data_IF_023644601621
#
_entry.id   IF_023644601621
#
_cell.length_a   1.000
_cell.length_b   1.000
_cell.length_c   1.000
_cell.angle_alpha   90.00
_cell.angle_beta   90.00
_cell.angle_gamma   90.00
#
_symmetry.space_group_name_H-M   'P 1'
#
loop_
_entity.id
_entity.type
_entity.pdbx_description
1 polymer ?
#
# COMPACT_ATOMS: atom_id res chain seq x y z
N UNK A 1 4.22 25.73 10.59
CA UNK A 1 4.37 25.89 8.99
C UNK A 1 3.44 26.88 8.75
N UNK A 2 2.79 26.81 8.94
CA UNK A 2 1.17 28.06 8.16
C UNK A 2 1.57 29.29 8.88
N UNK A 3 2.01 29.91 10.33
CA UNK A 3 2.21 30.84 10.79
C UNK A 3 3.61 31.58 10.40
N UNK A 4 4.36 30.77 9.65
CA UNK A 4 5.57 31.09 9.04
C UNK A 4 5.57 31.73 7.67
N UNK A 5 4.37 31.71 7.11
CA UNK A 5 4.24 31.81 5.66
C UNK A 5 3.19 32.84 5.37
N UNK A 6 3.39 33.72 6.72
CA UNK A 6 2.35 34.90 7.24
C UNK A 6 1.27 34.58 6.96
N UNK A 7 0.37 33.89 6.78
CA UNK A 7 -0.38 33.15 6.70
C UNK A 7 -0.86 32.89 5.28
N UNK A 8 -0.41 33.33 4.43
CA UNK A 8 0.09 33.01 3.26
C UNK A 8 -0.02 30.88 2.56
N UNK A 9 0.07 30.58 3.31
CA UNK A 9 0.48 29.07 2.46
C UNK A 9 -0.64 28.09 3.44
N UNK A 10 -0.66 27.26 2.09
CA UNK A 10 -1.63 26.24 1.73
C UNK A 10 -1.19 25.19 2.38
N UNK A 11 -1.21 24.17 3.41
CA UNK A 11 -1.29 22.81 3.95
C UNK A 11 -1.50 21.80 2.83
N UNK A 12 -0.17 21.06 1.95
CA UNK A 12 -0.31 20.03 1.34
C UNK A 12 0.52 18.69 1.80
N UNK A 13 0.35 17.69 0.39
CA UNK A 13 1.04 16.38 0.94
C UNK A 13 0.77 15.74 1.79
N UNK A 14 2.19 15.07 2.53
CA UNK A 14 1.61 14.36 3.60
C UNK A 14 0.91 15.15 4.91
N UNK A 15 1.45 16.09 5.08
CA UNK A 15 0.80 17.02 6.06
C UNK A 15 -0.68 17.27 5.88
N UNK A 16 -1.13 17.54 5.04
CA UNK A 16 -2.63 17.48 4.73
C UNK A 16 -3.07 16.40 4.69
N UNK A 17 -2.85 15.07 4.01
CA UNK A 17 -3.35 14.24 4.39
C UNK A 17 -3.84 13.53 5.93
N UNK A 18 -2.58 14.01 6.81
CA UNK A 18 -2.52 13.79 7.82
C UNK A 18 -3.79 15.03 9.00
N UNK A 19 -3.80 15.72 8.15
CA UNK A 19 -5.08 16.61 8.51
C UNK A 19 -6.48 15.91 8.06
N UNK A 20 -6.57 15.72 7.66
CA UNK A 20 -7.78 14.59 6.65
C UNK A 20 -7.62 13.44 7.73
N UNK A 21 -6.48 12.99 8.62
CA UNK A 21 -7.05 11.77 9.31
C UNK A 21 -5.96 10.81 8.49
N UNK A 22 -5.43 11.06 7.89
CA UNK A 22 -4.54 9.53 7.67
C UNK A 22 -3.87 9.28 8.52
N UNK A 23 -3.32 8.24 8.49
CA UNK A 23 -2.55 7.56 9.63
C UNK A 23 -0.84 7.24 8.84
N UNK A 24 0.01 7.08 9.49
CA UNK A 24 1.39 6.92 8.78
C UNK A 24 2.12 8.18 8.63
N UNK A 25 1.87 9.23 8.99
CA UNK A 25 2.25 10.43 8.55
C UNK A 25 3.43 10.29 9.80
N UNK A 26 4.90 10.65 9.62
CA UNK A 26 5.84 10.58 10.41
C UNK A 26 5.73 12.37 10.58
N UNK A 27 5.84 12.26 12.51
CA UNK A 27 5.95 14.25 13.12
C UNK A 27 7.28 14.49 12.48
N UNK A 28 8.45 13.98 12.30
CA UNK A 28 9.50 14.18 11.65
C UNK A 28 9.69 14.71 10.32
N UNK A 29 9.16 14.41 9.38
CA UNK A 29 8.74 14.66 8.28
C UNK A 29 8.19 16.46 7.86
N UNK A 30 8.77 17.04 7.19
CA UNK A 30 8.99 18.16 6.49
C UNK A 30 7.32 18.36 6.51
N UNK A 31 6.87 19.67 6.75
CA UNK A 31 5.34 20.02 6.40
C UNK A 31 5.26 20.40 5.52
N UNK A 32 4.73 19.77 4.26
CA UNK A 32 4.31 20.56 2.83
C UNK A 32 3.91 21.68 2.80
N UNK A 33 3.80 23.04 2.01
CA UNK A 33 2.97 24.05 1.92
C UNK A 33 3.30 24.39 0.76
N UNK A 34 2.08 24.71 -0.22
CA UNK A 34 1.75 25.65 -1.41
C UNK A 34 1.95 26.93 -1.25
N UNK A 35 2.96 27.85 -1.51
CA UNK A 35 3.22 29.05 -1.38
C UNK A 35 3.95 30.03 -2.39
N UNK A 36 3.54 31.07 -2.66
CA UNK A 36 4.24 31.82 -3.74
C UNK A 36 5.89 32.06 -3.56
N UNK A 37 5.96 32.17 -2.11
CA UNK A 37 7.69 32.88 -1.83
C UNK A 37 8.16 31.20 -2.02
N UNK A 38 9.69 31.74 -1.83
CA UNK A 38 10.53 30.67 -2.73
C UNK A 38 11.64 30.71 -1.01
N UNK A 39 11.02 31.37 0.21
CA UNK A 39 11.71 31.33 1.66
C UNK A 39 11.70 29.98 2.31
N UNK A 40 13.47 29.46 2.10
CA UNK A 40 13.54 28.22 2.59
C UNK A 40 13.29 28.34 4.09
N UNK A 41 12.49 27.34 4.70
CA UNK A 41 12.80 27.59 5.91
C UNK A 41 12.75 26.06 6.80
N UNK A 42 13.38 25.81 7.46
CA UNK A 42 13.95 24.41 8.62
C UNK A 42 12.72 23.66 8.59
N UNK A 43 12.19 22.51 8.19
CA UNK A 43 11.09 22.13 8.48
C UNK A 43 9.65 22.38 8.05
N UNK A 44 9.92 22.88 6.76
CA UNK A 44 9.11 23.20 5.98
C UNK A 44 9.70 22.81 4.07
N UNK A 45 8.99 22.12 3.79
CA UNK A 45 8.76 22.03 2.13
C UNK A 45 7.93 22.72 1.28
N UNK A 46 8.64 23.69 0.30
CA UNK A 46 7.69 24.63 -0.13
C UNK A 46 7.57 24.13 -1.63
N UNK A 47 6.64 24.32 -2.10
CA UNK A 47 5.95 24.08 -3.39
C UNK A 47 5.67 25.59 -4.06
N UNK A 48 6.03 25.31 -5.44
CA UNK A 48 5.24 26.49 -5.93
C UNK A 48 4.40 25.95 -7.20
N UNK A 49 3.28 25.12 -6.56
CA UNK A 49 2.85 24.40 -7.31
C UNK A 49 1.15 25.38 -7.67
N UNK A 50 0.86 25.36 -8.86
CA UNK A 50 -0.35 26.06 -8.67
C UNK A 50 -1.48 25.23 -8.24
N UNK A 51 -2.15 25.96 -7.35
CA UNK A 51 -3.75 25.40 -6.60
C UNK A 51 -4.57 26.43 -7.13
N UNK A 52 -5.77 25.46 -7.12
CA UNK A 52 -7.00 26.70 -7.97
C UNK A 52 -7.93 26.63 -6.13
N UNK A 53 -8.64 27.69 -6.33
CA UNK A 53 -9.22 28.43 -5.08
C UNK A 53 -10.13 26.87 -4.82
N UNK A 54 -10.52 26.15 -5.50
CA UNK A 54 -11.46 24.87 -5.40
C UNK A 54 -11.12 23.95 -4.97
N UNK A 55 -9.76 23.66 -4.77
CA UNK A 55 -8.84 23.30 -4.25
C UNK A 55 -8.53 23.00 -3.13
N UNK A 56 -8.72 24.30 -1.92
CA UNK A 56 -8.23 24.60 -0.81
C UNK A 56 -9.72 24.44 -0.23
N UNK A 57 -9.51 23.38 0.85
CA UNK A 57 -10.49 23.98 2.13
C UNK A 57 -10.09 24.27 3.23
N UNK A 58 -10.78 24.14 4.46
CA UNK A 58 -10.12 24.37 5.95
C UNK A 58 -10.50 23.05 6.93
N UNK A 59 -9.36 22.85 7.29
CA UNK A 59 -9.21 21.86 7.76
C UNK A 59 -8.75 21.82 9.46
N UNK A 60 -9.36 21.78 10.61
CA UNK A 60 -8.83 22.21 11.83
C UNK A 60 -8.20 24.39 12.08
N UNK A 61 -9.13 24.53 11.16
CA UNK A 61 -8.95 25.72 11.74
C UNK A 61 -7.52 26.53 10.52
N UNK A 62 -6.99 25.19 9.65
CA UNK A 62 -6.33 25.27 8.60
C UNK A 62 -6.11 25.62 7.51
N UNK A 63 -5.73 26.52 6.60
CA UNK A 63 -5.99 26.11 4.76
C UNK A 63 -5.33 24.90 4.27
N UNK A 64 -5.80 23.78 3.90
CA UNK A 64 -5.53 22.66 3.38
C UNK A 64 -5.62 22.19 2.11
N UNK A 65 -5.09 21.20 1.82
CA UNK A 65 -5.69 20.98 0.27
C UNK A 65 -6.66 20.09 0.17
N UNK A 66 -7.66 20.02 -0.35
CA UNK A 66 -8.93 19.26 -0.43
C UNK A 66 -8.20 17.67 -0.39
N UNK A 67 -8.60 16.76 -0.68
CA UNK A 67 -8.81 15.22 -0.32
C UNK A 67 -8.43 15.02 -1.49
N UNK A 68 -8.99 15.56 -3.11
CA UNK A 68 -8.21 15.06 -4.06
C UNK A 68 -7.42 15.85 -4.46
N UNK A 69 -6.99 17.17 -4.36
CA UNK A 69 -5.38 17.68 -4.52
C UNK A 69 -4.44 17.01 -3.70
N UNK A 70 -5.12 16.55 -2.22
CA UNK A 70 -3.95 16.01 -1.58
C UNK A 70 -3.22 14.90 -2.16
N UNK A 71 -4.47 13.48 -2.24
CA UNK A 71 -4.28 12.50 -3.68
C UNK A 71 -3.24 12.75 -4.47
N UNK A 72 -3.76 13.75 -5.30
CA UNK A 72 -2.68 14.11 -6.87
C UNK A 72 -1.67 14.34 -6.36
N UNK A 73 -1.06 15.27 -5.43
CA UNK A 73 0.07 15.18 -5.15
C UNK A 73 0.71 14.08 -4.23
N UNK A 74 0.20 13.69 -3.02
CA UNK A 74 0.91 12.15 -2.37
C UNK A 74 1.13 11.00 -3.90
N UNK A 75 0.51 11.01 -5.14
CA UNK A 75 1.10 10.00 -6.01
C UNK A 75 1.78 10.64 -7.30
N UNK A 76 2.10 11.79 -7.09
CA UNK A 76 3.10 12.31 -7.65
C UNK A 76 4.28 12.60 -7.28
N UNK A 77 4.65 12.91 -5.91
CA UNK A 77 5.68 13.58 -5.33
C UNK A 77 6.06 12.94 -4.88
N UNK A 78 5.70 11.22 -4.37
CA UNK A 78 6.27 10.56 -3.13
C UNK A 78 6.83 9.39 -4.34
N UNK A 79 7.74 8.57 -3.61
CA UNK A 79 7.79 7.49 -4.38
C UNK A 79 6.96 6.08 -4.36
N UNK A 80 7.41 5.61 -5.89
CA UNK A 80 5.81 4.49 -6.17
C UNK A 80 5.55 3.45 -5.31
N UNK A 81 6.29 3.13 -4.02
CA UNK A 81 5.55 2.51 -2.94
C UNK A 81 4.90 3.31 -1.90
N UNK A 82 5.57 4.11 -1.91
CA UNK A 82 5.15 5.47 -0.36
C UNK A 82 4.03 5.87 -1.20
N UNK A 83 3.98 6.62 -2.36
CA UNK A 83 2.97 7.03 -2.69
C UNK A 83 1.65 5.99 -3.06
N UNK A 84 1.38 4.65 -3.05
CA UNK A 84 0.32 3.77 -3.14
C UNK A 84 -0.01 4.05 -1.28
N UNK A 85 0.68 3.48 -0.12
CA UNK A 85 0.67 3.40 0.84
C UNK A 85 -0.05 4.74 1.38
N UNK A 86 0.55 6.26 1.31
CA UNK A 86 -0.09 7.59 1.62
C UNK A 86 -1.75 7.37 1.00
N UNK A 87 -1.83 7.10 -0.23
CA UNK A 87 -3.08 6.95 -0.70
C UNK A 87 -4.40 6.05 -0.35
N UNK A 88 -3.80 4.66 0.08
CA UNK A 88 -4.35 3.54 0.31
C UNK A 88 -4.45 4.19 2.12
N UNK A 89 -3.89 5.05 2.98
CA UNK A 89 -4.24 5.51 4.11
C UNK A 89 -4.94 6.93 4.10
N UNK A 90 -5.21 7.90 3.16
CA UNK A 90 -6.11 8.84 2.93
C UNK A 90 -7.07 8.08 2.58
N UNK A 91 -7.20 7.20 1.55
CA UNK A 91 -8.59 7.21 1.25
C UNK A 91 -9.50 5.94 2.27
N UNK A 92 -8.23 5.39 3.33
CA UNK A 92 -9.08 4.95 4.48
C UNK A 92 -9.78 5.75 5.63
N UNK A 93 -9.05 6.92 5.64
CA UNK A 93 -9.69 8.06 6.38
C UNK A 93 -9.92 8.71 6.04
N UNK A 94 -10.58 9.28 5.17
CA UNK A 94 -11.42 9.84 4.16
C UNK A 94 -11.62 9.61 3.04
N UNK A 95 -12.42 8.78 2.56
CA UNK A 95 -13.24 8.14 1.31
C UNK A 95 -13.38 9.29 0.16
N UNK A 96 -12.44 9.22 -0.79
CA UNK A 96 -12.46 10.48 -1.97
C UNK A 96 -13.03 9.51 -3.35
N UNK A 97 -13.65 10.42 -4.01
CA UNK A 97 -13.91 9.64 -5.74
C UNK A 97 -12.72 9.93 -6.33
N UNK A 98 -12.34 8.88 -7.03
CA UNK A 98 -10.89 8.31 -7.92
C UNK A 98 -11.33 9.66 -8.77
N UNK A 99 -12.29 9.61 -9.33
CA UNK A 99 -12.40 10.27 -10.37
C UNK A 99 -12.51 11.71 -10.42
N UNK A 100 -12.49 12.49 -8.97
CA UNK A 100 -11.91 13.86 -8.84
C UNK A 100 -10.35 13.65 -9.05
N UNK A 101 -9.57 13.23 -8.49
CA UNK A 101 -8.33 13.22 -9.14
C UNK A 101 -8.01 12.91 -10.10
N UNK A 102 -8.90 12.12 -10.87
CA UNK A 102 -8.84 11.56 -12.84
C UNK A 102 -9.09 13.09 -13.33
N UNK A 103 -10.00 14.07 -12.73
CA UNK A 103 -10.13 15.21 -13.03
C UNK A 103 -8.78 16.46 -12.90
N UNK A 104 -8.01 16.29 -11.70
CA UNK A 104 -7.21 16.83 -12.04
C UNK A 104 -6.15 16.66 -12.59
N UNK A 105 -5.90 15.24 -12.79
CA UNK A 105 -4.43 14.66 -14.08
C UNK A 105 -5.28 15.44 -15.68
N UNK A 106 -6.16 15.84 -15.82
CA UNK A 106 -6.75 16.29 -17.25
C UNK A 106 -6.38 17.59 -16.66
N UNK A 107 -7.23 18.36 -16.11
CA UNK A 107 -6.54 19.64 -15.51
C UNK A 107 -5.37 20.03 -15.69
N UNK A 108 -4.87 19.44 -15.01
CA UNK A 108 -2.90 19.45 -15.03
C UNK A 108 -1.77 19.38 -15.83
N UNK A 109 -2.58 18.19 -16.75
CA UNK A 109 -1.67 18.06 -18.07
C UNK A 109 -0.73 17.44 -17.51
N UNK A 110 0.68 16.80 -18.56
CA UNK A 110 1.54 16.14 -18.46
C UNK A 110 2.62 16.95 -17.34
N UNK A 111 2.38 17.31 -15.81
CA UNK A 111 2.92 17.52 -14.88
C UNK A 111 3.79 16.32 -14.12
N UNK A 112 4.64 16.99 -13.78
CA UNK A 112 5.86 15.60 -13.07
C UNK A 112 5.38 14.96 -11.96
N UNK A 113 5.18 13.48 -12.49
CA UNK A 113 4.71 12.63 -11.20
C UNK A 113 3.75 11.94 -11.74
N UNK A 114 2.61 12.34 -12.80
CA UNK A 114 1.48 12.46 -13.22
C UNK A 114 1.16 10.89 -13.68
N UNK A 115 2.66 10.24 -14.51
CA UNK A 115 2.56 8.69 -15.17
C UNK A 115 2.14 8.11 -13.83
N UNK A 116 2.99 8.19 -12.87
CA UNK A 116 3.22 7.24 -11.81
C UNK A 116 1.56 7.33 -10.74
N UNK A 117 0.96 8.48 -11.17
CA UNK A 117 -0.16 8.68 -10.50
C UNK A 117 -1.44 8.05 -11.11
N UNK A 118 -1.24 8.11 -12.64
CA UNK A 118 -2.06 7.40 -13.23
C UNK A 118 -2.15 5.65 -13.36
N UNK A 119 -1.17 5.43 -12.97
CA UNK A 119 -0.87 3.86 -12.90
C UNK A 119 -0.92 3.48 -11.53
N UNK A 120 -1.03 3.97 -9.88
CA UNK A 120 -1.67 4.09 -9.34
C UNK A 120 -2.93 3.95 -8.25
N UNK A 121 -3.47 4.92 -9.32
CA UNK A 121 -4.81 5.18 -9.12
C UNK A 121 -5.87 4.13 -8.98
N UNK A 122 -5.64 3.41 -9.55
CA UNK A 122 -6.36 2.23 -9.70
C UNK A 122 -6.15 0.96 -9.14
N UNK A 123 -5.21 1.43 -8.53
CA UNK A 123 -4.46 0.59 -7.23
C UNK A 123 -5.36 0.85 -6.09
N UNK A 124 -5.12 1.93 -5.85
CA UNK A 124 -5.46 2.91 -4.36
C UNK A 124 -6.90 1.78 -3.68
N UNK A 125 -6.50 1.66 -2.60
CA UNK A 125 -7.39 0.50 -1.29
C UNK A 125 -7.61 0.73 -0.15
N UNK A 126 -8.34 1.28 0.28
CA UNK A 126 -8.47 1.50 2.14
C UNK A 126 -8.52 -0.15 2.78
N UNK A 127 -8.63 -0.94 2.41
CA UNK A 127 -8.89 -2.06 2.55
C UNK A 127 -6.93 -2.16 3.21
N UNK A 128 -6.10 -2.18 2.71
CA UNK A 128 -4.59 -1.92 2.81
C UNK A 128 -4.49 -0.74 4.62
N UNK A 129 -4.05 -1.91 5.57
CA UNK A 129 -4.29 -1.33 6.94
C UNK A 129 -2.65 -0.46 7.34
N UNK A 130 -1.80 -0.86 6.92
CA UNK A 130 -0.81 -0.58 6.75
C UNK A 130 0.37 -0.32 5.97
N UNK A 131 1.59 0.58 5.97
CA UNK A 131 2.33 0.51 4.79
C UNK A 131 2.67 -0.18 4.05
N UNK A 132 3.49 -1.41 4.61
CA UNK A 132 3.44 -2.69 4.95
C UNK A 132 2.71 -3.55 4.00
N UNK A 133 1.24 -4.20 4.09
CA UNK A 133 0.45 -3.95 3.51
C UNK A 133 0.00 -3.49 1.84
N UNK A 134 0.13 -2.37 1.84
CA UNK A 134 0.44 -2.09 0.71
C UNK A 134 1.52 -2.42 -0.14
N UNK A 135 2.75 -2.39 0.85
CA UNK A 135 4.39 -2.36 -0.28
C UNK A 135 3.58 -3.65 -0.53
N UNK A 136 3.78 -4.90 0.63
CA UNK A 136 2.95 -6.56 0.07
C UNK A 136 2.56 -6.79 -1.25
N UNK A 137 1.01 -5.81 -1.28
CA UNK A 137 0.29 -5.71 -2.31
C UNK A 137 0.61 -5.15 -3.72
N UNK A 138 1.51 -4.00 -3.39
CA UNK A 138 1.87 -3.73 -4.80
C UNK A 138 3.42 -4.63 -5.33
N UNK A 139 4.01 -4.88 -4.36
CA UNK A 139 4.85 -6.38 -4.80
C UNK A 139 4.01 -7.28 -5.71
N UNK A 140 3.14 -7.91 -5.20
CA UNK A 140 2.76 -9.00 -6.06
C UNK A 140 2.16 -8.82 -7.03
N UNK A 141 1.46 -6.86 -7.27
CA UNK A 141 0.93 -7.05 -8.66
C UNK A 141 2.05 -6.25 -9.31
N UNK A 142 3.24 -5.93 -8.96
CA UNK A 142 3.86 -5.52 -9.62
C UNK A 142 4.69 -6.78 -10.40
N UNK A 143 4.31 -7.65 -10.26
CA UNK A 143 5.14 -9.26 -10.34
C UNK A 143 3.90 -10.81 -11.55
N UNK A 144 3.29 -9.29 -11.60
CA UNK A 144 1.80 -9.92 -12.30
C UNK A 144 0.65 -10.86 -11.74
N UNK A 145 0.97 -10.57 -10.40
CA UNK A 145 -0.19 -11.78 -9.55
C UNK A 145 -1.47 -10.41 -9.76
N UNK A 146 -2.95 -11.34 -10.27
CA UNK A 146 -4.26 -10.40 -10.29
C UNK A 146 -4.39 -9.94 -8.85
N UNK A 147 -5.26 -8.87 -9.17
CA UNK A 147 -4.88 -7.31 -7.56
C UNK A 147 -5.77 -8.46 -6.36
N UNK A 148 -5.34 -8.48 -5.39
CA UNK A 148 -5.53 -9.09 -4.08
C UNK A 148 -7.00 -8.57 -4.09
N UNK A 149 -7.56 -9.33 -3.05
CA UNK A 149 -8.68 -8.62 -2.59
C UNK A 149 -8.33 -8.00 -1.27
N UNK A 150 -8.70 -7.15 0.02
CA UNK A 150 -8.09 -7.35 0.78
C UNK A 150 -9.56 -7.07 1.79
N UNK A 151 -8.31 -7.42 3.20
CA UNK A 151 -9.52 -7.35 4.44
C UNK A 151 -10.77 -8.74 4.06
N UNK A 152 -10.41 -9.88 3.42
CA UNK A 152 -11.33 -10.85 3.22
C UNK A 152 -11.21 -11.15 4.44
N UNK A 153 -12.87 -11.33 4.85
CA UNK A 153 -13.31 -11.86 5.91
C UNK A 153 -13.42 -13.67 6.07
N UNK A 154 -13.03 -14.22 7.06
CA UNK A 154 -13.01 -15.49 7.00
C UNK A 154 -14.18 -16.01 7.81
N UNK A 155 -15.43 -16.47 7.36
CA UNK A 155 -16.69 -16.98 8.53
C UNK A 155 -16.21 -18.09 9.30
N UNK A 156 -17.53 -18.16 10.38
CA UNK A 156 -17.90 -19.30 11.25
C UNK A 156 -19.44 -19.12 11.32
N UNK A 157 -19.79 -19.99 11.12
CA UNK A 157 -21.51 -20.15 11.48
C UNK A 157 -22.19 -19.04 10.75
N UNK A 158 -21.81 -18.12 9.42
CA UNK A 158 -21.95 -17.24 9.13
C UNK A 158 -21.52 -15.76 9.70
N UNK A 159 -20.56 -15.89 10.82
CA UNK A 159 -20.28 -14.71 11.02
C UNK A 159 -18.30 -14.57 10.88
N UNK A 160 -17.91 -13.88 10.88
CA UNK A 160 -16.39 -13.28 10.63
C UNK A 160 -15.76 -13.40 11.76
N UNK A 161 -14.94 -14.50 12.12
CA UNK A 161 -13.83 -14.77 12.93
C UNK A 161 -12.45 -14.43 13.00
N UNK A 162 -12.00 -13.79 11.64
CA UNK A 162 -11.02 -13.72 11.47
C UNK A 162 -10.97 -12.44 9.84
N UNK A 163 -9.77 -11.95 9.80
CA UNK A 163 -10.04 -11.15 8.60
C UNK A 163 -8.27 -11.15 8.11
N UNK A 164 -8.32 -11.37 6.65
CA UNK A 164 -6.86 -11.68 6.11
C UNK A 164 -6.67 -10.59 5.30
N UNK A 165 -5.66 -10.30 5.29
CA UNK A 165 -4.55 -8.60 4.74
C UNK A 165 -5.22 -8.78 3.53
N UNK A 166 -4.78 -9.65 2.75
CA UNK A 166 -4.97 -9.79 1.17
C UNK A 166 -4.98 -10.96 0.71
N UNK A 167 -6.23 -11.52 -0.84
CA UNK A 167 -5.54 -12.90 -0.75
C UNK A 167 -6.43 -13.38 -2.37
N UNK A 168 -6.81 -13.91 -2.64
CA UNK A 168 -7.24 -14.37 -3.84
C UNK A 168 -8.97 -15.13 -2.94
N UNK A 169 -9.95 -15.24 -2.90
CA UNK A 169 -11.43 -15.92 -2.67
C UNK A 169 -11.09 -16.90 -3.39
N UNK A 170 -10.91 -17.30 -4.85
CA UNK A 170 -11.42 -18.36 -5.60
C UNK A 170 -10.60 -19.65 -5.29
N UNK A 171 -9.21 -19.20 -4.96
CA UNK A 171 -8.50 -20.41 -4.72
C UNK A 171 -7.73 -20.92 -3.53
N UNK A 172 -8.33 -19.55 -2.35
CA UNK A 172 -8.57 -19.76 -0.92
C UNK A 172 -6.73 -19.55 -0.42
N UNK A 173 -6.21 -18.95 -1.14
CA UNK A 173 -4.75 -18.09 -1.29
C UNK A 173 -4.65 -16.85 -0.39
N UNK A 174 -4.21 -16.83 1.25
CA UNK A 174 -3.91 -15.36 1.54
C UNK A 174 -2.05 -15.14 1.79
N UNK A 175 -2.03 -13.46 1.18
CA UNK A 175 -0.76 -13.22 2.04
C UNK A 175 -1.09 -12.07 3.37
N UNK A 176 -0.30 -12.55 4.45
CA UNK A 176 -0.74 -11.52 5.34
C UNK A 176 0.91 -10.83 5.98
N UNK A 177 0.78 -9.78 6.27
CA UNK A 177 2.36 -8.85 6.79
C UNK A 177 2.18 -9.18 8.19
N UNK A 178 3.52 -9.89 8.55
CA UNK A 178 3.35 -10.28 9.93
C UNK A 178 4.58 -9.09 10.73
N UNK A 179 3.95 -7.55 11.50
CA UNK A 179 4.87 -6.89 12.21
C UNK A 179 5.53 -7.84 13.77
N UNK A 180 6.48 -7.09 13.73
CA UNK A 180 7.01 -7.74 14.80
C UNK A 180 6.69 -7.80 16.17
N UNK A 181 5.14 -6.63 16.22
CA UNK A 181 4.69 -6.45 17.40
C UNK A 181 4.58 -7.21 18.54
N UNK A 182 4.02 -8.56 18.45
CA UNK A 182 3.26 -9.55 19.31
C UNK A 182 4.40 -10.81 19.68
N UNK A 183 5.92 -10.67 19.55
CA UNK A 183 6.56 -11.72 19.69
C UNK A 183 6.75 -12.43 21.04
N UNK A 184 6.57 -11.13 22.26
CA UNK A 184 6.87 -11.50 23.15
C UNK A 184 5.47 -11.91 24.23
N UNK A 185 4.16 -11.57 23.91
CA UNK A 185 2.77 -11.89 24.60
C UNK A 185 2.63 -13.56 24.39
N UNK A 186 2.82 -14.45 25.64
CA UNK A 186 2.66 -15.61 25.12
C UNK A 186 1.02 -16.34 24.80
N UNK A 187 -0.05 -15.67 25.56
CA UNK A 187 -1.45 -15.78 25.81
C UNK A 187 -1.58 -15.07 24.33
N UNK A 188 -1.39 -14.22 23.59
CA UNK A 188 -1.88 -13.71 22.52
C UNK A 188 -1.34 -14.26 20.91
N UNK A 189 0.31 -15.21 21.29
CA UNK A 189 0.75 -15.86 20.31
C UNK A 189 -0.26 -17.61 20.44
N UNK A 190 -0.81 -17.96 21.52
CA UNK A 190 -1.54 -18.59 21.45
C UNK A 190 -3.13 -18.65 20.75
N UNK A 191 -3.51 -17.44 20.87
CA UNK A 191 -4.61 -16.94 19.92
C UNK A 191 -4.45 -17.16 18.91
N UNK A 192 -3.06 -16.44 18.14
CA UNK A 192 -2.87 -16.50 16.98
C UNK A 192 -2.81 -17.88 16.24
N UNK A 193 -2.17 -18.77 17.25
CA UNK A 193 -1.42 -20.02 16.36
C UNK A 193 -3.49 -20.41 16.10
N UNK A 194 -4.05 -20.39 17.16
CA UNK A 194 -5.78 -20.90 17.68
C UNK A 194 -6.46 -20.46 15.67
N UNK A 195 -6.30 -18.83 15.58
CA UNK A 195 -6.62 -18.12 14.92
C UNK A 195 -6.32 -18.83 13.72
N UNK A 196 -4.92 -19.23 13.25
CA UNK A 196 -4.77 -19.97 11.82
C UNK A 196 -4.60 -21.29 12.18
N UNK A 197 -5.32 -21.89 13.00
CA UNK A 197 -5.66 -23.39 12.86
C UNK A 197 -7.27 -23.52 12.22
N UNK A 198 -7.90 -22.29 12.50
CA UNK A 198 -9.48 -22.54 12.22
C UNK A 198 -9.31 -22.01 11.43
N UNK A 199 -8.60 -20.90 10.76
CA UNK A 199 -8.73 -20.53 9.27
C UNK A 199 -7.93 -21.36 8.23
N UNK A 200 -7.27 -22.48 8.65
CA UNK A 200 -6.86 -23.29 7.47
C UNK A 200 -7.81 -24.69 7.92
N UNK A 201 -8.87 -24.77 9.03
CA UNK A 201 -9.99 -25.88 8.47
C UNK A 201 -10.70 -24.88 8.17
N UNK A 202 -10.93 -23.87 7.57
CA UNK A 202 -11.78 -23.17 6.42
C UNK A 202 -11.34 -23.38 5.12
N UNK A 203 -9.99 -23.81 4.36
CA UNK A 203 -9.62 -24.26 3.02
C UNK A 203 -8.38 -23.04 3.15
N UNK A 204 -8.24 -22.26 3.84
CA UNK A 204 -7.65 -20.72 3.43
C UNK A 204 -5.99 -21.47 4.04
N UNK A 205 -5.49 -20.80 2.56
CA UNK A 205 -3.91 -21.25 2.61
C UNK A 205 -3.07 -19.73 2.92
N UNK A 206 -2.38 -19.30 4.06
CA UNK A 206 -1.95 -18.11 4.81
C UNK A 206 -0.21 -17.92 4.34
N UNK A 207 0.14 -17.47 3.58
CA UNK A 207 1.57 -17.27 3.42
C UNK A 207 1.84 -15.78 4.68
N UNK A 208 2.60 -16.65 5.30
CA UNK A 208 2.92 -15.07 6.06
C UNK A 208 4.73 -14.86 5.79
N UNK A 209 4.35 -12.96 5.79
CA UNK A 209 5.01 -12.44 5.26
C UNK A 209 6.17 -11.64 6.41
N UNK A 210 7.45 -11.49 7.10
CA UNK A 210 8.02 -10.82 7.36
C UNK A 210 9.16 -9.70 7.33
N UNK A 211 9.68 -8.72 7.94
CA UNK A 211 10.39 -7.57 8.11
C UNK A 211 11.85 -8.38 7.40
N UNK A 212 12.33 -9.77 7.86
CA UNK A 212 13.62 -10.09 7.50
C UNK A 212 13.80 -11.06 5.99
N UNK A 213 12.18 -11.04 5.37
CA UNK A 213 11.68 -11.72 4.04
C UNK A 213 12.49 -10.98 2.57
N UNK A 214 13.33 -11.51 1.92
CA UNK A 214 13.09 -11.07 1.11
C UNK A 214 12.56 -11.10 0.15
N UNK A 215 12.17 -10.33 -1.07
CA UNK A 215 10.82 -9.70 -2.04
C UNK A 215 11.06 -11.23 -2.83
N UNK A 216 12.35 -11.79 -3.31
CA UNK A 216 12.31 -13.01 -4.43
C UNK A 216 11.74 -14.14 -3.52
N UNK A 217 11.98 -14.19 -2.04
CA UNK A 217 11.58 -15.52 -1.19
C UNK A 217 10.08 -15.46 -1.19
N UNK A 218 9.41 -14.39 -0.73
CA UNK A 218 7.93 -14.02 -0.56
C UNK A 218 7.24 -14.18 -2.10
N UNK A 219 8.10 -13.82 -3.14
CA UNK A 219 6.93 -14.21 -4.61
C UNK A 219 7.22 -15.68 -5.05
N UNK A 220 8.73 -16.44 -4.73
CA UNK A 220 8.54 -17.73 -4.55
C UNK A 220 7.37 -18.67 -4.27
N UNK A 221 7.22 -18.22 -2.59
CA UNK A 221 6.17 -19.10 -2.08
C UNK A 221 5.16 -18.49 -2.43
N UNK A 222 5.12 -17.37 -2.82
CA UNK A 222 3.45 -17.35 -3.09
C UNK A 222 3.22 -17.58 -4.43
N UNK A 223 3.96 -17.89 -5.60
CA UNK A 223 4.18 -18.11 -6.94
C UNK A 223 3.48 -20.33 -6.77
N UNK A 224 4.27 -20.49 -5.75
CA UNK A 224 4.26 -21.67 -5.84
C UNK A 224 2.79 -22.27 -4.76
N UNK A 225 2.61 -21.34 -3.79
CA UNK A 225 1.43 -21.55 -2.94
C UNK A 225 -0.24 -21.56 -4.53
N UNK A 226 0.13 -20.43 -5.11
CA UNK A 226 -0.50 -20.03 -6.18
C UNK A 226 -1.11 -20.92 -7.26
N UNK A 227 -0.13 -21.56 -8.26
CA UNK A 227 0.04 -22.88 -9.20
C UNK A 227 -0.62 -23.58 -8.35
N UNK A 228 -0.18 -24.32 -6.99
CA UNK A 228 -0.29 -25.64 -6.27
C UNK A 228 -2.13 -25.55 -6.00
N UNK A 229 -2.69 -24.37 -6.16
CA UNK A 229 -3.64 -23.75 -5.64
C UNK A 229 -4.93 -23.88 -6.90
N UNK A 230 -4.45 -23.99 -8.06
CA UNK A 230 -4.94 -23.70 -9.48
C UNK A 230 -5.30 -22.53 -10.43
N UNK A 231 -3.89 -21.72 -9.90
CA UNK A 231 -3.87 -20.13 -10.28
C UNK A 231 -3.42 -20.32 -11.26
N UNK A 232 -3.35 -19.47 -12.59
CA UNK A 232 -2.90 -19.83 -13.62
C UNK A 232 -1.42 -19.01 -13.73
N UNK A 233 -0.55 -20.21 -14.59
CA UNK A 233 0.97 -19.09 -14.78
C UNK A 233 0.68 -17.92 -15.25
N UNK A 234 1.86 -17.13 -14.50
CA UNK A 234 2.23 -15.75 -14.63
C UNK A 234 3.72 -15.30 -15.17
N UNK A 235 3.78 -14.83 -16.50
CA UNK A 235 4.93 -15.02 -17.64
C UNK A 235 5.73 -14.71 -16.41
N UNK A 236 5.47 -13.50 -16.05
CA UNK A 236 6.85 -12.62 -15.08
C UNK A 236 7.56 -13.67 -14.15
N UNK A 237 6.79 -14.74 -13.49
CA UNK A 237 7.10 -15.65 -12.21
C UNK A 237 7.47 -16.87 -13.05
N UNK A 238 7.15 -17.22 -14.15
CA UNK A 238 7.95 -18.41 -14.88
C UNK A 238 9.00 -18.02 -15.30
N UNK A 239 9.34 -16.59 -15.85
CA UNK A 239 10.73 -15.96 -15.91
C UNK A 239 12.00 -16.10 -14.80
N UNK A 240 11.26 -16.08 -13.77
CA UNK A 240 11.91 -15.71 -12.41
C UNK A 240 12.06 -16.50 -12.06
N UNK A 241 11.19 -17.84 -11.80
CA UNK A 241 11.54 -19.78 -11.76
C UNK A 241 12.88 -20.30 -12.54
N UNK A 242 12.64 -19.79 -13.72
CA UNK A 242 13.58 -19.94 -14.35
C UNK A 242 15.25 -19.74 -14.29
N UNK A 243 15.18 -18.54 -13.94
CA UNK A 243 16.53 -18.33 -13.60
C UNK A 243 17.00 -18.70 -12.25
N UNK A 244 16.49 -18.91 -11.04
CA UNK A 244 16.64 -18.66 -10.24
C UNK A 244 16.41 -20.27 -9.39
N UNK A 245 15.75 -21.02 -10.51
CA UNK A 245 15.83 -22.16 -10.00
C UNK A 245 17.29 -22.91 -9.53
N UNK A 246 17.46 -23.69 -8.52
CA UNK A 246 18.46 -24.13 -7.92
C UNK A 246 18.92 -25.79 -9.41
N UNK A 247 19.98 -25.47 -9.98
CA UNK A 247 20.51 -26.72 -10.91
C UNK A 247 19.97 -28.06 -10.19
N UNK A 248 19.15 -29.31 -10.29
CA UNK A 248 19.16 -29.76 -9.94
C UNK A 248 20.32 -30.88 -10.62
N UNK A 249 21.29 -30.93 -9.68
CA UNK A 249 22.31 -32.29 -10.16
C UNK A 249 21.49 -33.48 -10.10
N UNK A 250 21.11 -33.80 -11.15
CA UNK A 250 21.36 -35.44 -11.57
C UNK A 250 22.16 -36.37 -11.48
N UNK A 251 22.15 -36.51 -10.25
CA UNK A 251 23.15 -37.81 -9.68
C UNK A 251 22.47 -39.17 -11.25
N UNK A 252 23.70 -39.21 -11.76
CA UNK A 252 24.10 -40.28 -12.18
C UNK A 252 24.09 -41.33 -11.40
N UNK A 253 23.67 -42.47 -10.99
CA UNK A 253 24.15 -43.32 -10.66
C UNK A 253 24.34 -44.55 -11.50
N UNK A 254 25.61 -44.48 -11.69
CA UNK A 254 26.18 -45.83 -12.39
C UNK A 254 25.91 -46.61 -11.00
N UNK A 255 25.38 -47.69 -11.49
CA UNK A 255 25.52 -49.23 -11.01
C UNK A 255 26.55 -50.12 -11.74
N UNK A 256 27.45 -50.43 -11.66
CA UNK A 256 28.47 -51.35 -11.94
C UNK A 256 27.84 -52.79 -11.38
#
# INVERSE_FOLDING_TARGET
AWLTTDRAGVIAGAAASALHGAAWVDDAEPIEVLVDDRRRQPGLLVRMDRVADDEITVVADLPATTLARTAFDLGRYQKRVSALARLDALMRAAPFPVDDVSTLIRCYGPVRGVRQLRELLPLVDPGAASPKESWLRLLLIDNGFPIPETQIPVLDGGFPFAFLDMGWRHIQLAVEYDGDQHRTDRPQYVKDMRRHRKIATRGWEVIRVIAEDRESEILGRVYESWLRRGGAEIDKMAQFTRTFAPVRSFGRNRVA
#
